data_IF_690219760700
#
_entry.id   IF_690219760700
#
_cell.length_a   1.000
_cell.length_b   1.000
_cell.length_c   1.000
_cell.angle_alpha   90.00
_cell.angle_beta   90.00
_cell.angle_gamma   90.00
#
_symmetry.space_group_name_H-M   'P 1'
#
loop_
_entity.id
_entity.type
_entity.pdbx_description
1 polymer ?
#
# COMPACT_ATOMS: atom_id res chain seq x y z
N UNK A 1 21.54 12.30 7.61
CA UNK A 1 21.72 10.90 7.24
C UNK A 1 21.11 9.85 7.45
N UNK A 2 20.23 9.17 6.78
CA UNK A 2 19.10 8.48 7.50
C UNK A 2 19.58 6.63 7.14
N UNK A 3 19.88 6.71 8.17
CA UNK A 3 20.16 5.10 8.45
C UNK A 3 18.90 3.90 8.83
N UNK A 4 19.14 2.99 8.25
CA UNK A 4 17.65 1.98 8.46
C UNK A 4 18.70 0.90 9.12
N UNK A 5 18.01 -0.48 9.85
CA UNK A 5 18.12 -1.15 10.20
C UNK A 5 16.91 -2.01 9.70
N UNK A 6 17.54 -3.18 8.83
CA UNK A 6 17.01 -4.29 8.10
C UNK A 6 16.71 -5.62 9.29
N UNK A 7 15.86 -6.17 9.65
CA UNK A 7 16.16 -8.00 9.78
C UNK A 7 14.99 -8.76 8.68
N UNK A 8 16.16 -9.59 8.06
CA UNK A 8 16.39 -10.20 6.90
C UNK A 8 15.86 -11.34 7.43
N UNK A 9 14.89 -12.33 6.85
CA UNK A 9 14.67 -13.81 7.34
C UNK A 9 15.84 -14.61 6.60
N UNK A 10 16.35 -15.84 7.35
CA UNK A 10 17.61 -16.92 6.98
C UNK A 10 16.37 -17.76 6.72
N UNK A 11 17.21 -18.54 4.91
CA UNK A 11 16.61 -19.75 4.34
C UNK A 11 17.19 -20.60 4.94
N UNK A 12 17.20 -21.39 6.06
CA UNK A 12 18.40 -22.50 6.66
C UNK A 12 16.74 -23.66 6.55
N UNK A 13 16.93 -24.91 6.71
CA UNK A 13 16.57 -25.82 7.32
C UNK A 13 16.62 -26.52 8.63
N UNK A 14 16.18 -25.33 9.36
CA UNK A 14 16.02 -25.48 10.97
C UNK A 14 14.23 -24.57 11.55
N UNK A 15 14.02 -25.29 12.96
CA UNK A 15 13.16 -25.07 12.88
C UNK A 15 12.53 -24.03 13.50
N UNK A 16 13.51 -23.47 13.99
CA UNK A 16 13.35 -21.44 13.90
C UNK A 16 14.46 -20.99 13.04
N UNK A 17 13.67 -20.55 11.83
CA UNK A 17 15.10 -19.78 10.66
C UNK A 17 15.37 -18.74 11.81
N UNK A 18 16.78 -18.33 11.71
CA UNK A 18 17.03 -17.21 12.29
C UNK A 18 16.83 -15.59 11.45
N UNK A 19 17.62 -14.97 11.66
CA UNK A 19 17.80 -13.56 11.27
C UNK A 19 19.21 -13.15 10.96
N UNK A 20 19.52 -12.22 10.01
CA UNK A 20 20.26 -11.32 9.29
C UNK A 20 20.24 -10.16 9.84
N UNK A 21 20.68 -9.36 10.75
CA UNK A 21 20.40 -7.68 10.47
C UNK A 21 21.37 -6.91 9.90
N UNK A 22 20.65 -5.63 9.30
CA UNK A 22 21.49 -5.37 8.28
C UNK A 22 21.24 -4.00 8.47
N UNK A 23 22.47 -3.08 8.93
CA UNK A 23 22.24 -1.47 8.48
C UNK A 23 22.56 -1.18 7.39
N UNK A 24 21.67 -0.38 7.13
CA UNK A 24 21.98 0.48 5.48
C UNK A 24 22.42 2.06 5.58
N UNK A 25 23.09 2.51 5.12
CA UNK A 25 23.51 3.68 4.70
C UNK A 25 23.82 3.87 3.16
N UNK A 26 23.64 5.24 3.49
CA UNK A 26 23.70 6.34 1.97
C UNK A 26 25.23 6.88 1.81
N UNK A 27 26.01 6.14 0.94
CA UNK A 27 27.60 6.64 0.53
C UNK A 27 27.49 7.54 -0.57
N UNK A 28 26.52 7.61 -1.62
CA UNK A 28 26.90 8.57 -2.51
C UNK A 28 25.70 9.62 -2.93
N UNK A 29 25.95 9.87 -4.07
CA UNK A 29 24.98 11.08 -4.69
C UNK A 29 23.78 10.44 -4.99
N UNK A 30 24.00 9.26 -5.42
CA UNK A 30 22.47 8.29 -5.81
C UNK A 30 21.48 7.73 -4.49
N UNK A 31 20.26 7.90 -4.81
CA UNK A 31 19.68 7.79 -4.02
C UNK A 31 19.69 6.20 -3.15
N UNK A 32 20.43 5.51 -4.28
CA UNK A 32 20.38 4.06 -4.05
C UNK A 32 21.95 3.69 -4.61
N UNK A 33 22.77 4.16 -3.99
CA UNK A 33 24.24 4.48 -3.71
C UNK A 33 24.31 4.40 -2.10
N UNK A 34 24.26 2.94 -1.51
CA UNK A 34 24.16 2.21 -0.12
C UNK A 34 25.33 1.83 0.35
N UNK A 35 25.40 1.31 1.57
CA UNK A 35 26.35 0.50 1.98
C UNK A 35 25.93 -0.68 2.98
N UNK A 36 25.64 -1.61 2.97
CA UNK A 36 25.32 -2.85 4.03
C UNK A 36 26.60 -3.46 4.87
N UNK A 37 25.67 -3.13 6.14
CA UNK A 37 26.23 -4.03 7.10
C UNK A 37 25.71 -4.81 7.68
N UNK A 38 25.77 -6.33 7.47
CA UNK A 38 25.20 -7.20 7.77
C UNK A 38 25.68 -7.95 8.93
N UNK A 39 24.92 -8.52 10.14
CA UNK A 39 25.54 -9.55 11.01
C UNK A 39 24.80 -10.90 10.98
N UNK A 40 25.07 -11.64 11.68
CA UNK A 40 24.32 -13.11 12.31
C UNK A 40 24.41 -13.10 13.54
N UNK A 41 24.89 -12.21 14.44
CA UNK A 41 25.30 -12.08 15.67
C UNK A 41 26.76 -12.74 15.87
N UNK A 42 27.38 -13.55 14.53
CA UNK A 42 28.79 -14.08 14.70
C UNK A 42 29.73 -13.26 14.30
N UNK A 43 29.76 -12.83 12.81
CA UNK A 43 30.28 -12.16 12.02
C UNK A 43 29.62 -10.90 11.27
N UNK A 44 30.54 -10.21 10.74
CA UNK A 44 30.42 -8.60 10.01
C UNK A 44 30.31 -9.22 8.61
N UNK A 45 29.47 -8.61 7.51
CA UNK A 45 29.27 -8.84 6.43
C UNK A 45 29.36 -7.52 5.78
N UNK A 46 29.55 -7.30 4.81
CA UNK A 46 30.07 -6.18 3.92
C UNK A 46 29.42 -5.99 2.36
N UNK A 47 28.62 -5.15 2.45
CA UNK A 47 28.17 -4.94 0.39
C UNK A 47 28.22 -3.42 0.10
N UNK A 48 28.32 -2.88 -1.12
CA UNK A 48 28.26 -1.68 -1.50
C UNK A 48 27.61 -2.52 -2.37
N UNK A 49 26.40 -1.06 -2.96
CA UNK A 49 25.23 -1.12 -3.66
C UNK A 49 25.12 0.03 -4.78
N UNK A 50 25.72 0.19 -5.83
CA UNK A 50 25.75 1.71 -5.73
C UNK A 50 24.75 1.74 -7.37
N UNK A 51 24.28 2.62 -7.53
CA UNK A 51 22.63 2.86 -8.85
C UNK A 51 22.75 2.56 -10.07
N UNK A 52 24.41 2.56 -10.43
CA UNK A 52 24.87 2.58 -11.37
C UNK A 52 24.83 1.33 -11.96
N UNK A 53 25.32 0.26 -11.12
CA UNK A 53 25.60 -1.27 -11.50
C UNK A 53 24.36 -2.29 -10.90
N UNK A 54 23.18 -0.83 -10.61
CA UNK A 54 22.30 -2.39 -10.16
C UNK A 54 21.30 -3.17 -11.52
N UNK A 55 21.41 -2.83 -12.72
CA UNK A 55 21.26 -4.13 -13.90
C UNK A 55 22.17 -4.79 -13.53
N UNK A 56 23.32 -5.11 -12.83
CA UNK A 56 23.75 -6.84 -12.36
C UNK A 56 23.31 -7.16 -11.63
N UNK A 57 22.83 -6.63 -10.60
CA UNK A 57 22.05 -7.65 -9.49
C UNK A 57 20.85 -8.27 -10.12
N UNK A 58 20.33 -7.87 -11.16
CA UNK A 58 19.06 -8.79 -12.08
C UNK A 58 19.05 -9.81 -11.85
N UNK A 59 18.07 -10.97 -11.40
CA UNK A 59 17.83 -12.16 -11.84
C UNK A 59 18.10 -12.45 -13.47
N UNK A 60 18.56 -13.08 -14.31
CA UNK A 60 17.97 -13.84 -15.60
C UNK A 60 16.79 -13.87 -16.07
N UNK A 61 16.07 -14.17 -15.10
CA UNK A 61 14.31 -14.07 -15.54
C UNK A 61 13.80 -13.16 -14.87
N UNK A 62 14.34 -12.13 -14.18
CA UNK A 62 13.52 -11.06 -14.25
C UNK A 62 13.02 -10.31 -15.43
N UNK A 63 11.57 -10.06 -15.73
CA UNK A 63 10.97 -9.42 -16.89
C UNK A 63 10.27 -8.42 -16.63
N UNK A 64 11.31 -7.43 -15.94
CA UNK A 64 10.57 -5.66 -15.76
C UNK A 64 11.61 -4.88 -16.10
N UNK A 65 11.77 -4.04 -16.35
CA UNK A 65 12.82 -2.54 -17.05
C UNK A 65 13.47 -2.48 -15.85
N UNK A 66 14.48 -1.74 -16.12
CA UNK A 66 15.52 -1.04 -15.21
C UNK A 66 14.43 0.08 -14.26
N UNK A 67 13.68 1.14 -14.44
CA UNK A 67 13.00 1.77 -13.21
C UNK A 67 11.96 1.00 -12.54
N UNK A 68 11.12 0.18 -12.79
CA UNK A 68 10.93 -1.02 -12.41
C UNK A 68 11.84 -1.77 -11.18
N UNK A 69 13.02 -1.93 -11.45
CA UNK A 69 14.04 -2.69 -10.88
C UNK A 69 15.06 -1.46 -9.54
N UNK A 70 14.91 -0.62 -10.24
CA UNK A 70 15.38 0.47 -9.14
C UNK A 70 14.03 0.77 -7.82
N UNK A 71 12.82 1.18 -8.57
CA UNK A 71 11.82 1.02 -7.16
C UNK A 71 11.71 -0.35 -6.14
N UNK A 72 11.96 -1.90 -7.17
CA UNK A 72 11.83 -2.68 -6.56
C UNK A 72 13.07 -2.92 -5.13
N UNK A 73 14.29 -2.44 -5.75
CA UNK A 73 15.36 -2.40 -4.73
C UNK A 73 15.05 -0.69 -3.50
N UNK A 74 14.45 0.00 -4.04
CA UNK A 74 14.35 1.07 -3.01
C UNK A 74 13.50 0.59 -2.11
N UNK A 75 12.54 -0.12 -2.49
CA UNK A 75 11.12 -0.84 -1.89
C UNK A 75 11.33 -1.58 -0.81
N UNK A 76 12.64 -2.47 -1.16
CA UNK A 76 12.90 -3.63 -0.48
C UNK A 76 14.07 -3.36 0.55
N UNK A 77 14.53 -2.58 -0.17
CA UNK A 77 16.39 -2.17 1.01
C UNK A 77 15.75 -0.65 1.74
N UNK A 78 15.12 -0.06 1.11
CA UNK A 78 14.90 1.03 1.96
C UNK A 78 13.80 1.33 2.56
N UNK A 79 12.79 0.97 2.40
CA UNK A 79 11.05 0.65 2.64
C UNK A 79 10.36 1.90 2.09
N UNK A 80 11.17 2.29 0.65
CA UNK A 80 10.55 3.52 0.33
C UNK A 80 8.83 2.84 -1.03
N UNK A 81 7.62 3.54 -0.09
CA UNK A 81 6.75 3.16 -1.30
C UNK A 81 6.70 4.36 -2.40
N UNK A 82 6.48 3.85 -3.71
CA UNK A 82 6.36 4.65 -4.67
C UNK A 82 5.30 5.84 -4.33
N UNK A 83 4.92 6.89 -5.12
CA UNK A 83 4.15 7.93 -5.16
C UNK A 83 2.79 7.18 -5.87
N UNK A 84 2.21 7.00 -5.26
CA UNK A 84 0.53 7.02 -6.34
C UNK A 84 -0.36 5.73 -5.93
N UNK A 85 -1.20 4.98 -6.62
CA UNK A 85 -1.04 3.81 -6.49
C UNK A 85 -0.48 2.89 -6.30
N UNK A 86 -0.06 1.62 -5.25
CA UNK A 86 0.48 0.66 -5.22
C UNK A 86 0.76 -0.26 -6.09
N UNK A 87 2.05 0.03 -6.73
CA UNK A 87 2.46 -0.89 -7.91
C UNK A 87 2.24 -2.58 -7.82
N UNK A 88 1.65 -3.35 -8.51
CA UNK A 88 1.37 -4.76 -8.60
C UNK A 88 2.39 -5.72 -8.37
N UNK A 89 4.09 -5.02 -9.10
CA UNK A 89 5.45 -6.05 -8.86
C UNK A 89 5.78 -5.68 -7.91
N UNK A 90 5.37 -4.80 -6.90
CA UNK A 90 6.07 -5.12 -5.40
C UNK A 90 4.94 -6.33 -4.82
N UNK A 91 4.02 -5.85 -4.91
CA UNK A 91 3.06 -7.18 -3.99
C UNK A 91 3.91 -8.88 -3.69
N UNK A 92 4.15 -8.74 -2.44
CA UNK A 92 4.91 -9.56 -2.23
C UNK A 92 6.39 -10.06 -2.23
N UNK A 93 7.10 -8.59 -2.56
CA UNK A 93 7.93 -8.71 -2.42
C UNK A 93 8.97 -8.83 -1.32
N UNK A 94 9.56 -9.72 -1.18
CA UNK A 94 10.33 -10.04 -0.05
C UNK A 94 12.04 -9.77 0.35
N UNK A 95 12.78 -9.73 0.85
CA UNK A 95 14.14 -10.09 1.13
C UNK A 95 14.28 -11.27 1.83
N UNK A 96 14.76 -12.22 1.75
CA UNK A 96 15.67 -13.40 2.06
C UNK A 96 17.42 -13.63 2.26
N UNK A 97 17.78 -13.75 3.40
CA UNK A 97 19.42 -14.15 3.63
C UNK A 97 19.85 -16.06 2.89
N UNK A 98 20.76 -16.16 2.47
CA UNK A 98 21.09 -17.21 2.74
C UNK A 98 23.16 -17.01 3.16
N UNK A 99 23.41 -18.07 4.56
CA UNK A 99 24.90 -17.98 4.90
C UNK A 99 25.65 -18.84 3.98
N UNK A 100 26.28 -19.17 3.49
CA UNK A 100 27.22 -20.10 3.30
C UNK A 100 28.44 -20.10 3.70
N UNK A 101 28.89 -21.17 4.49
CA UNK A 101 30.16 -20.93 5.24
C UNK A 101 30.82 -22.24 4.64
N UNK A 102 32.16 -21.70 3.83
CA UNK A 102 33.20 -23.00 3.39
C UNK A 102 34.14 -23.01 4.53
N UNK A 103 34.34 -24.32 5.13
CA UNK A 103 35.73 -24.37 5.95
C UNK A 103 36.97 -23.91 5.51
N UNK A 104 37.37 -23.18 6.48
CA UNK A 104 38.52 -22.60 6.21
C UNK A 104 38.82 -21.17 5.49
N UNK A 105 37.54 -20.51 4.58
CA UNK A 105 37.43 -19.01 4.20
C UNK A 105 36.59 -18.18 4.95
N UNK A 106 36.40 -17.10 4.00
CA UNK A 106 35.38 -16.07 4.71
C UNK A 106 34.47 -16.61 4.23
N UNK A 107 33.14 -16.69 4.98
CA UNK A 107 31.93 -17.07 4.81
C UNK A 107 30.95 -15.42 3.34
N UNK A 108 30.62 -15.85 3.16
CA UNK A 108 29.58 -14.99 2.13
C UNK A 108 27.90 -15.07 2.66
N UNK A 109 27.47 -13.80 2.68
CA UNK A 109 25.99 -13.54 2.83
C UNK A 109 25.34 -13.58 1.79
N UNK A 110 24.35 -14.28 0.41
CA UNK A 110 23.55 -13.95 -0.47
C UNK A 110 21.78 -13.48 0.44
N UNK A 111 22.29 -12.22 -0.09
CA UNK A 111 20.90 -11.57 -0.22
C UNK A 111 20.23 -11.98 -1.28
N UNK A 112 18.63 -11.94 -0.73
CA UNK A 112 18.15 -12.48 -2.61
C UNK A 112 16.67 -11.72 -2.32
N UNK A 113 16.41 -10.69 -2.95
CA UNK A 113 15.33 -9.86 -3.48
C UNK A 113 14.28 -10.83 -4.30
N UNK A 114 13.26 -11.61 -3.20
CA UNK A 114 12.16 -12.22 -3.90
C UNK A 114 10.75 -11.57 -3.86
N UNK A 115 10.04 -12.21 -4.87
CA UNK A 115 8.59 -12.12 -4.84
C UNK A 115 7.93 -13.76 -4.64
N UNK A 116 6.81 -13.39 -3.82
CA UNK A 116 6.41 -14.65 -3.04
C UNK A 116 4.95 -14.26 -2.93
N UNK A 117 4.13 -14.84 -3.70
CA UNK A 117 2.47 -14.32 -3.95
C UNK A 117 1.76 -16.24 -4.01
N UNK A 118 1.41 -16.15 -3.29
CA UNK A 118 0.71 -17.47 -2.69
C UNK A 118 1.30 -19.03 -2.34
N UNK A 119 2.57 -18.87 -1.85
CA UNK A 119 3.78 -20.01 -1.70
C UNK A 119 4.74 -20.13 -3.24
N UNK A 120 4.39 -19.07 -4.14
CA UNK A 120 5.20 -19.50 -5.46
C UNK A 120 6.24 -18.41 -5.55
N UNK A 121 7.56 -18.79 -5.21
CA UNK A 121 8.89 -17.68 -5.26
C UNK A 121 9.16 -17.74 -6.64
N UNK A 122 9.53 -16.14 -6.70
CA UNK A 122 10.00 -16.25 -8.44
C UNK A 122 11.45 -15.01 -7.56
N UNK A 123 12.46 -15.56 -7.94
CA UNK A 123 13.97 -14.23 -7.38
C UNK A 123 13.48 -13.49 -8.53
N UNK A 124 14.20 -12.19 -8.07
CA UNK A 124 14.05 -11.14 -8.63
C UNK A 124 15.69 -10.88 -9.04
N UNK A 125 16.28 -10.88 -8.04
CA UNK A 125 17.66 -10.54 -7.89
C UNK A 125 18.75 -10.66 -6.62
N UNK A 126 19.94 -10.42 -6.73
CA UNK A 126 20.86 -11.28 -5.88
C UNK A 126 21.63 -10.54 -5.38
N UNK A 127 22.13 -9.95 -4.22
CA UNK A 127 23.18 -9.36 -3.82
C UNK A 127 24.56 -10.08 -2.64
N UNK A 128 25.61 -10.18 -2.73
CA UNK A 128 26.50 -11.02 -2.16
C UNK A 128 26.98 -10.07 -0.93
N UNK A 129 27.05 -10.27 0.55
CA UNK A 129 27.90 -9.52 1.36
C UNK A 129 29.38 -10.57 1.60
N UNK A 130 30.21 -10.14 1.79
CA UNK A 130 31.71 -10.63 1.92
C UNK A 130 32.07 -10.42 3.93
N UNK A 131 32.16 -11.74 4.35
CA UNK A 131 32.69 -11.43 5.53
C UNK A 131 34.26 -10.60 5.76
N UNK A 132 34.20 -8.90 6.92
CA UNK A 132 34.99 -8.80 6.98
C UNK A 132 35.40 -8.29 8.37
N UNK A 133 35.52 -9.23 9.42
CA UNK A 133 34.91 -8.85 11.07
C UNK A 133 36.18 -7.12 11.20
N UNK A 134 37.16 -7.27 10.54
CA UNK A 134 38.27 -6.39 11.03
C UNK A 134 38.05 -4.86 10.20
N UNK A 135 36.81 -4.47 9.15
CA UNK A 135 36.49 -3.69 8.33
C UNK A 135 36.41 -2.33 9.05
N UNK A 136 35.72 -2.49 9.83
CA UNK A 136 34.65 -1.37 11.16
C UNK A 136 34.48 -1.89 12.14
N UNK A 137 34.19 -1.03 13.17
CA UNK A 137 33.72 -1.58 14.52
C UNK A 137 32.25 -1.24 14.46
N UNK A 138 31.42 -2.01 15.14
CA UNK A 138 30.00 -1.68 14.59
C UNK A 138 29.27 -1.65 16.32
N UNK A 139 28.80 -0.07 16.49
CA UNK A 139 28.06 -0.03 17.63
C UNK A 139 26.68 -0.58 17.40
N UNK A 140 26.30 -2.07 18.17
CA UNK A 140 25.28 -2.05 17.97
C UNK A 140 24.03 -1.67 18.71
N UNK A 141 24.48 -0.79 19.75
CA UNK A 141 23.43 0.17 20.86
C UNK A 141 23.28 1.03 19.91
N UNK A 142 24.13 1.76 19.00
CA UNK A 142 23.13 2.42 17.93
C UNK A 142 22.64 1.81 16.90
N UNK A 143 22.41 0.80 16.60
CA UNK A 143 21.59 0.27 15.12
C UNK A 143 20.28 -0.25 16.40
N UNK A 144 20.47 -0.69 17.67
CA UNK A 144 18.99 -0.50 18.45
C UNK A 144 18.20 0.27 18.62
N UNK A 145 19.31 1.61 18.94
CA UNK A 145 18.45 3.10 19.00
C UNK A 145 17.56 3.31 18.01
N UNK A 146 18.37 3.27 16.50
CA UNK A 146 17.93 3.38 15.01
C UNK A 146 16.55 2.89 14.96
N UNK A 147 16.71 1.09 14.86
CA UNK A 147 15.54 0.72 15.08
C UNK A 147 14.41 0.77 16.25
N UNK A 148 14.73 1.03 17.19
CA UNK A 148 13.50 1.66 18.09
C UNK A 148 13.16 2.63 17.74
N UNK A 149 13.83 3.71 17.40
CA UNK A 149 12.56 5.11 16.79
C UNK A 149 12.21 4.84 15.65
N UNK A 150 12.94 3.93 14.81
CA UNK A 150 12.05 4.14 13.33
C UNK A 150 10.83 3.33 13.67
N UNK A 151 10.83 1.77 14.62
CA UNK A 151 10.15 1.23 15.02
C UNK A 151 8.38 2.35 15.99
N UNK A 152 9.08 2.99 16.96
CA UNK A 152 7.95 4.40 17.52
C UNK A 152 7.31 4.89 16.02
N UNK A 153 8.17 6.02 15.30
CA UNK A 153 7.37 6.76 13.98
C UNK A 153 6.72 5.67 13.49
N UNK A 154 7.37 4.42 12.88
CA UNK A 154 5.92 3.59 12.59
C UNK A 154 4.72 3.50 13.04
N UNK A 155 5.31 3.25 14.40
CA UNK A 155 3.65 3.52 15.08
C UNK A 155 2.92 4.47 15.00
N UNK A 156 3.43 5.57 15.52
CA UNK A 156 2.47 7.26 15.19
C UNK A 156 1.96 7.00 13.86
N UNK A 157 2.66 6.69 13.63
CA UNK A 157 2.00 7.27 11.75
C UNK A 157 0.82 6.07 11.39
N UNK A 158 1.28 4.83 12.09
CA UNK A 158 -0.44 3.88 12.19
C UNK A 158 -1.31 4.72 12.67
N UNK A 159 -1.21 4.79 13.63
CA UNK A 159 -1.77 5.41 14.89
C UNK A 159 -2.60 6.12 14.29
N UNK A 160 -1.89 7.47 13.37
CA UNK A 160 -2.41 8.60 12.52
C UNK A 160 -3.34 7.82 11.39
N UNK A 161 -2.79 6.71 10.51
CA UNK A 161 -3.75 6.64 9.95
C UNK A 161 -4.82 5.90 10.02
N UNK A 162 -5.17 5.18 11.12
CA UNK A 162 -6.23 4.59 11.37
C UNK A 162 -6.96 5.58 12.38
N UNK A 163 -6.30 6.50 13.15
CA UNK A 163 -7.74 7.65 13.12
C UNK A 163 -7.95 8.37 11.85
N UNK A 164 -7.13 8.51 10.55
CA UNK A 164 -7.79 9.20 9.70
C UNK A 164 -8.85 7.97 8.55
N UNK A 165 -8.63 6.93 8.52
CA UNK A 165 -9.39 5.39 8.11
C UNK A 165 -10.80 5.67 9.11
N UNK A 166 -10.67 5.94 10.23
CA UNK A 166 -12.10 5.83 11.27
C UNK A 166 -13.05 7.37 10.91
N UNK A 167 -12.17 8.21 10.60
CA UNK A 167 -13.02 9.40 10.57
C UNK A 167 -13.29 9.89 9.13
N UNK A 168 -12.86 9.09 8.14
CA UNK A 168 -13.55 8.65 6.87
C UNK A 168 -14.36 7.82 6.69
N UNK A 169 -14.78 7.06 7.61
CA UNK A 169 -15.55 5.98 7.80
C UNK A 169 -16.69 6.11 8.54
N UNK A 170 -16.76 7.27 9.26
CA UNK A 170 -17.48 7.85 9.87
C UNK A 170 -18.05 8.84 8.96
N UNK A 171 -17.52 10.04 8.06
CA UNK A 171 -17.98 10.55 6.94
C UNK A 171 -18.85 10.24 6.26
N UNK A 172 -18.95 8.57 5.73
CA UNK A 172 -19.28 7.74 5.08
C UNK A 172 -20.36 7.40 5.35
N UNK A 173 -20.32 6.79 6.66
CA UNK A 173 -21.61 6.55 7.14
C UNK A 173 -22.67 8.12 7.55
N UNK A 174 -22.21 9.15 7.37
CA UNK A 174 -22.83 10.13 7.96
C UNK A 174 -23.65 10.58 6.23
N UNK A 175 -22.76 10.47 5.52
CA UNK A 175 -23.13 11.20 3.67
C UNK A 175 -24.22 9.88 3.53
N UNK A 176 -24.43 8.79 3.56
CA UNK A 176 -24.89 7.86 3.30
C UNK A 176 -26.59 8.22 4.05
N UNK A 177 -26.38 7.96 5.30
CA UNK A 177 -27.94 8.78 6.02
C UNK A 177 -28.40 10.05 5.47
N UNK A 178 -27.09 10.92 5.49
CA UNK A 178 -28.08 12.30 4.85
C UNK A 178 -28.51 12.09 3.21
N UNK A 179 -27.94 11.28 2.40
CA UNK A 179 -28.32 10.30 1.34
C UNK A 179 -29.50 9.71 1.62
N UNK A 180 -29.64 9.21 2.55
CA UNK A 180 -31.02 8.10 2.47
C UNK A 180 -32.38 9.16 2.87
N UNK A 181 -31.97 9.65 3.85
CA UNK A 181 -33.18 10.78 4.09
C UNK A 181 -33.44 11.73 2.88
N UNK A 182 -32.32 12.33 1.75
CA UNK A 182 -32.87 12.90 1.08
C UNK A 182 -33.77 12.71 0.23
N UNK A 183 -33.55 10.92 0.10
CA UNK A 183 -34.14 10.23 -0.61
C UNK A 183 -35.38 10.06 -0.70
N UNK A 184 -35.88 9.60 0.40
CA UNK A 184 -36.86 9.34 1.26
C UNK A 184 -37.69 10.97 1.17
N UNK A 185 -37.40 12.19 1.57
CA UNK A 185 -38.10 13.55 1.51
C UNK A 185 -38.58 13.69 -0.02
N UNK A 186 -37.29 13.23 -1.27
CA UNK A 186 -38.12 13.65 -2.68
C UNK A 186 -39.14 12.57 -2.76
N UNK A 187 -39.34 11.58 -2.33
CA UNK A 187 -39.95 10.11 -2.59
C UNK A 187 -41.63 10.82 -2.11
N UNK A 188 -41.34 11.31 -0.83
CA UNK A 188 -42.79 11.84 0.34
C UNK A 188 -43.42 12.83 -0.50
N UNK A 189 -42.56 14.15 -1.17
CA UNK A 189 -42.78 15.26 -1.99
C UNK A 189 -43.53 14.76 -3.24
N UNK A 190 -42.89 13.73 -4.51
CA UNK A 190 -42.93 13.24 -5.51
C UNK A 190 -45.10 12.48 -5.25
N UNK A 191 -45.14 11.64 -4.29
CA UNK A 191 -46.46 11.19 -3.84
C UNK A 191 -47.41 12.37 -3.49
N UNK A 192 -46.80 13.83 -2.89
CA UNK A 192 -47.85 14.91 -2.25
C UNK A 192 -47.81 15.61 -3.89
N UNK A 193 -47.27 15.75 -4.46
CA UNK A 193 -47.51 16.30 -5.77
C UNK A 193 -48.17 15.13 -6.43
N UNK A 194 -48.31 14.25 -7.06
CA UNK A 194 -48.65 13.43 -7.40
C UNK A 194 -50.55 13.81 -7.03
N UNK A 195 -50.51 13.40 -5.60
CA UNK A 195 -52.08 13.74 -4.77
C UNK A 195 -52.53 15.30 -5.41
N UNK A 196 -51.98 16.04 -5.10
CA UNK A 196 -52.32 17.18 -5.84
C UNK A 196 -52.73 17.67 -6.91
N UNK A 197 -51.85 17.20 -8.37
CA UNK A 197 -51.92 16.94 -9.37
C UNK A 197 -53.39 16.29 -9.76
N UNK A 198 -53.92 14.99 -8.93
CA UNK A 198 -54.94 14.18 -9.10
C UNK A 198 -56.11 15.26 -8.50
N UNK A 199 -56.04 15.47 -7.54
CA UNK A 199 -56.99 16.75 -6.96
C UNK A 199 -57.51 17.66 -8.00
N UNK A 200 -56.79 18.45 -8.62
CA UNK A 200 -56.77 19.34 -9.47
C UNK A 200 -57.10 18.96 -10.86
N UNK A 201 -57.17 17.59 -11.30
CA UNK A 201 -57.66 16.71 -12.12
C UNK A 201 -58.99 16.23 -12.35
N UNK A 202 -59.35 16.23 -10.81
CA UNK A 202 -60.71 15.77 -10.25
C UNK A 202 -61.83 17.20 -10.42
N UNK A 203 -61.36 18.25 -9.55
CA UNK A 203 -62.28 19.21 -9.59
C UNK A 203 -62.10 19.51 -11.26
N UNK A 204 -61.25 19.66 -12.65
CA UNK A 204 -61.37 20.02 -13.63
C UNK A 204 -62.80 19.30 -14.27
N UNK A 205 -62.20 17.94 -14.17
CA UNK A 205 -63.18 16.79 -14.88
C UNK A 205 -64.63 17.33 -14.23
N UNK A 206 -64.75 17.56 -12.88
CA UNK A 206 -65.71 17.49 -12.49
C UNK A 206 -66.71 19.44 -13.00
N UNK A 207 -65.85 20.25 -12.88
CA UNK A 207 -66.56 21.58 -13.58
C UNK A 207 -66.81 21.16 -15.30
N UNK A 208 -66.21 20.67 -15.68
CA UNK A 208 -66.21 20.24 -17.45
C UNK A 208 -67.18 19.93 -17.50
N UNK A 209 -67.83 18.87 -16.76
CA UNK A 209 -69.02 17.74 -16.89
C UNK A 209 -70.11 18.93 -16.23
N UNK A 210 -69.92 19.30 -15.32
CA UNK A 210 -71.11 20.83 -15.22
C UNK A 210 -71.26 21.49 -16.19
N UNK A 211 -70.40 22.27 -17.06
CA UNK A 211 -70.03 22.93 -18.18
C UNK A 211 -70.89 22.53 -19.04
N UNK A 212 -70.75 21.04 -19.32
CA UNK A 212 -71.13 20.25 -20.51
C UNK A 212 -72.91 19.91 -19.77
N UNK A 213 -73.17 20.19 -19.04
CA UNK A 213 -74.68 19.86 -18.59
C UNK A 213 -75.45 21.17 -18.71
N UNK A 214 -74.49 22.49 -18.23
CA UNK A 214 -75.27 23.64 -18.64
C UNK A 214 -75.54 23.92 -20.12
N UNK A 215 -74.65 23.67 -20.53
CA UNK A 215 -74.36 23.86 -22.28
C UNK A 215 -75.51 22.70 -22.83
N UNK A 216 -75.80 21.72 -22.46
CA UNK A 216 -76.89 20.58 -22.96
C UNK A 216 -78.23 20.99 -22.84
N UNK A 217 -78.71 21.95 -21.40
CA UNK A 217 -79.95 22.29 -20.96
C UNK A 217 -80.24 23.75 -21.93
N UNK A 218 -79.00 24.18 -22.00
CA UNK A 218 -79.34 25.60 -22.59
C UNK A 218 -79.72 25.42 -24.32
N UNK A 219 -79.19 24.30 -24.92
CA UNK A 219 -79.55 24.19 -26.57
C UNK A 219 -80.98 22.78 -26.65
N UNK A 220 -81.85 22.70 -25.56
CA UNK A 220 -83.05 22.05 -25.07
C UNK A 220 -83.88 23.12 -24.84
N UNK A 221 -83.76 24.04 -24.50
CA UNK A 221 -84.40 25.50 -24.68
C UNK A 221 -84.29 26.17 -25.42
N UNK A 222 -83.64 25.95 -26.97
CA UNK A 222 -83.19 27.04 -27.79
C UNK A 222 -83.75 26.39 -28.89
N UNK A 223 -84.94 25.41 -28.63
CA UNK A 223 -85.79 25.05 -29.86
C UNK A 223 -87.16 25.87 -29.69
#
# INVERSE_FOLDING_TARGET
MVSLILRVRRQEKQAHPGHLLIHIDHIGPKPLDLKLIGTDHSHLYHASLEQSSLKSLQASNFTGDLQQWKTTIAYAFLHQTPTGPFPEFLRGVELVAKITRVSDEKGTVTITVRRNIGGITQTLGSLDLEQDDTREEVGFVEWVDVAAATADDLRLQLDQSLASSSAQQDRITQLTAELDQLVKAKREHEDELLSKFAALLNTKKLKIRDQQRLLSRANVNAE
#
